data_IF_177007122158
#
_entry.id   IF_177007122158
#
_cell.length_a   1.000
_cell.length_b   1.000
_cell.length_c   1.000
_cell.angle_alpha   90.00
_cell.angle_beta   90.00
_cell.angle_gamma   90.00
#
_symmetry.space_group_name_H-M   'P 1'
#
loop_
_entity.id
_entity.type
_entity.pdbx_description
1 polymer ?
#
# COMPACT_ATOMS: atom_id res chain seq x y z
N UNK A 1 -12.73 19.17 3.15
CA UNK A 1 -11.54 18.25 4.26
C UNK A 1 -10.88 19.13 4.15
N UNK A 2 -10.36 19.06 5.80
CA UNK A 2 -8.74 19.90 5.97
C UNK A 2 -7.48 18.98 5.37
N UNK A 3 -6.45 19.76 5.29
CA UNK A 3 -5.35 18.81 4.32
C UNK A 3 -4.12 19.77 5.53
N UNK A 4 -3.51 18.30 5.75
CA UNK A 4 -1.73 18.68 6.57
C UNK A 4 -0.71 18.59 5.58
N UNK A 5 0.42 18.28 6.19
CA UNK A 5 1.68 18.46 5.40
C UNK A 5 2.40 16.94 6.23
N UNK A 6 2.94 16.09 5.61
CA UNK A 6 3.70 15.21 6.45
C UNK A 6 5.39 15.15 5.83
N UNK A 7 6.40 15.34 6.57
CA UNK A 7 7.68 15.67 5.64
C UNK A 7 7.88 14.36 6.13
N UNK A 8 8.36 13.90 4.54
CA UNK A 8 9.15 12.54 4.34
C UNK A 8 10.68 12.27 3.80
N UNK A 9 11.70 11.58 4.44
CA UNK A 9 12.82 11.35 3.17
C UNK A 9 12.29 10.88 2.31
N UNK A 10 13.24 11.04 1.26
CA UNK A 10 13.34 10.68 -0.07
C UNK A 10 13.17 9.27 -0.44
N UNK A 11 13.73 8.81 0.18
CA UNK A 11 13.82 6.90 0.24
C UNK A 11 12.41 6.26 0.80
N UNK A 12 11.58 7.25 1.69
CA UNK A 12 10.59 6.89 2.16
C UNK A 12 9.36 7.61 0.54
N UNK A 13 9.34 8.57 0.19
CA UNK A 13 8.77 8.49 -0.59
C UNK A 13 8.78 7.76 -1.85
N UNK A 14 10.32 7.20 -2.27
CA UNK A 14 10.24 6.21 -3.39
C UNK A 14 9.57 5.18 -2.66
N UNK A 15 9.52 4.25 -1.29
CA UNK A 15 8.81 3.29 -0.95
C UNK A 15 7.64 3.16 -1.62
N UNK A 16 7.19 4.74 -1.02
CA UNK A 16 5.32 4.85 -0.94
C UNK A 16 4.96 4.79 -2.39
N UNK A 17 5.62 5.74 -3.69
CA UNK A 17 5.53 5.47 -5.07
C UNK A 17 5.61 4.38 -5.56
N UNK A 18 5.98 3.19 -5.37
CA UNK A 18 6.25 1.55 -5.17
C UNK A 18 4.89 1.42 -4.87
N UNK A 19 4.48 1.71 -3.86
CA UNK A 19 3.06 1.27 -3.66
C UNK A 19 1.68 1.80 -3.95
N UNK A 20 1.80 2.12 -5.07
CA UNK A 20 0.45 2.96 -5.91
C UNK A 20 0.20 2.19 -6.74
N UNK A 21 -0.65 1.58 -6.81
CA UNK A 21 -1.77 0.92 -8.22
C UNK A 21 -1.71 1.48 -9.37
N UNK A 22 -1.66 3.22 -8.97
CA UNK A 22 -2.25 3.60 -10.51
C UNK A 22 -1.28 4.91 -10.13
N UNK A 23 -0.77 5.64 -11.06
CA UNK A 23 0.21 6.89 -11.12
C UNK A 23 -0.78 8.16 -10.07
N UNK A 24 -2.12 8.11 -10.24
CA UNK A 24 -3.06 9.46 -10.17
C UNK A 24 -3.89 9.10 -8.23
N UNK A 25 -3.18 7.61 -7.50
CA UNK A 25 -2.91 7.70 -6.19
C UNK A 25 -2.82 8.36 -5.19
N UNK A 26 -3.41 9.19 -4.12
CA UNK A 26 -2.89 9.61 -3.09
C UNK A 26 -2.04 9.21 -2.41
N UNK A 27 -1.44 10.09 -1.64
CA UNK A 27 -0.61 9.03 -0.06
C UNK A 27 -1.41 8.96 0.83
N UNK A 28 -2.55 9.60 0.82
CA UNK A 28 -3.41 9.54 2.08
C UNK A 28 -4.29 8.23 1.86
N UNK A 29 -4.91 7.76 0.65
CA UNK A 29 -5.14 6.92 0.30
C UNK A 29 -3.83 5.29 0.45
N UNK A 30 -3.24 5.85 -0.28
CA UNK A 30 -1.97 4.52 0.57
C UNK A 30 -1.42 4.57 2.26
N UNK A 31 -1.06 5.17 2.44
CA UNK A 31 -1.65 5.37 3.83
C UNK A 31 -2.47 4.84 4.91
N UNK A 32 -3.69 4.56 4.34
CA UNK A 32 -5.41 4.28 4.64
C UNK A 32 -5.14 2.46 4.30
N UNK A 33 -4.98 2.63 3.31
CA UNK A 33 -4.41 0.72 2.95
C UNK A 33 -3.59 0.41 3.79
N UNK A 34 -2.66 0.88 3.89
CA UNK A 34 -1.43 0.42 5.10
C UNK A 34 -1.89 0.24 6.52
N UNK A 35 -2.62 1.74 6.97
CA UNK A 35 -2.70 1.21 8.31
C UNK A 35 -3.74 0.10 8.32
N UNK A 36 -5.02 -0.15 7.24
CA UNK A 36 -5.89 -1.32 7.58
C UNK A 36 -5.29 -2.58 7.34
N UNK A 37 -4.27 -2.54 6.80
CA UNK A 37 -3.53 -4.24 7.02
C UNK A 37 -2.86 -4.65 8.20
N UNK A 38 -2.40 -2.96 8.76
CA UNK A 38 -1.35 -3.07 10.14
C UNK A 38 -2.49 -3.00 11.32
N UNK A 39 -3.75 -2.57 10.91
CA UNK A 39 -4.99 -3.26 11.68
C UNK A 39 -5.57 -4.69 12.10
N UNK A 40 -6.02 -5.26 10.35
CA UNK A 40 -6.39 -6.23 10.54
C UNK A 40 -5.09 -7.14 11.24
N UNK A 41 -3.77 -6.90 11.09
CA UNK A 41 -3.05 -7.80 11.74
C UNK A 41 -3.06 -8.18 13.19
N UNK A 42 -3.46 -6.82 13.74
CA UNK A 42 -3.62 -6.75 14.88
C UNK A 42 -4.37 -7.68 15.70
N UNK A 43 -6.13 -7.49 15.02
CA UNK A 43 -6.96 -8.53 15.09
C UNK A 43 -7.07 -9.88 15.01
N UNK A 44 -6.50 -10.37 13.81
CA UNK A 44 -6.30 -11.65 13.18
C UNK A 44 -4.86 -11.53 12.54
N UNK A 45 -3.97 -12.16 12.39
CA UNK A 45 -2.56 -12.27 12.35
C UNK A 45 -3.11 -12.75 10.64
N UNK A 46 -4.10 -14.51 10.76
CA UNK A 46 -4.07 -15.65 9.63
C UNK A 46 -4.60 -14.44 8.72
N UNK A 47 -5.36 -13.87 8.68
CA UNK A 47 -6.30 -12.76 7.88
C UNK A 47 -5.55 -11.88 6.96
N UNK A 48 -4.87 -11.58 7.95
CA UNK A 48 -3.64 -10.68 7.46
C UNK A 48 -2.79 -11.06 6.18
N UNK A 49 -2.43 -12.20 7.06
CA UNK A 49 -1.77 -12.88 6.06
C UNK A 49 -2.42 -13.42 4.41
N UNK A 50 -3.45 -13.94 4.51
CA UNK A 50 -4.06 -13.70 3.32
C UNK A 50 -4.24 -13.12 2.42
N UNK A 51 -4.44 -11.56 3.30
CA UNK A 51 -4.67 -10.19 2.35
C UNK A 51 -3.09 -10.00 1.57
N UNK A 52 -2.25 -10.38 2.36
CA UNK A 52 -0.60 -10.26 2.25
C UNK A 52 -0.42 -10.66 0.82
N UNK A 53 -0.81 -11.81 0.64
CA UNK A 53 -0.41 -13.46 -0.39
C UNK A 53 -1.23 -12.93 -1.41
N UNK A 54 -2.40 -12.10 -1.20
CA UNK A 54 -3.38 -11.75 -2.53
C UNK A 54 -3.00 -10.49 -3.36
N UNK A 55 -2.49 -9.67 -2.46
CA UNK A 55 -1.86 -8.49 -3.06
C UNK A 55 -0.63 -8.49 -4.11
N UNK A 56 0.32 -9.65 -3.13
CA UNK A 56 1.89 -10.50 -4.15
C UNK A 56 1.12 -11.01 -5.60
N UNK A 57 0.12 -11.71 -5.14
CA UNK A 57 -0.33 -12.38 -6.42
C UNK A 57 -0.54 -11.21 -7.42
N UNK A 58 -1.45 -10.26 -7.15
CA UNK A 58 -2.04 -9.03 -8.50
C UNK A 58 -1.03 -8.39 -8.61
N UNK A 59 0.38 -8.32 -7.49
CA UNK A 59 1.33 -7.78 -8.91
C UNK A 59 1.79 -8.00 -9.17
N UNK A 60 2.16 -9.40 -8.94
CA UNK A 60 2.98 -10.31 -9.59
C UNK A 60 2.29 -10.18 -11.58
N UNK A 61 0.83 -10.37 -11.60
CA UNK A 61 -0.09 -10.41 -12.71
C UNK A 61 0.50 -8.99 -13.40
N UNK A 62 -0.03 -7.96 -12.57
CA UNK A 62 0.29 -6.84 -13.12
C UNK A 62 1.64 -6.69 -14.19
N UNK A 63 2.66 -7.27 -13.01
CA UNK A 63 3.90 -6.84 -13.97
C UNK A 63 4.51 -7.95 -15.03
N UNK A 64 3.33 -8.80 -15.07
CA UNK A 64 3.87 -9.87 -16.08
C UNK A 64 2.77 -9.48 -17.37
N UNK A 65 1.99 -8.36 -17.38
CA UNK A 65 1.02 -7.80 -18.38
C UNK A 65 1.70 -6.42 -19.12
N UNK A 66 2.73 -6.09 -18.76
CA UNK A 66 3.25 -4.87 -18.87
C UNK A 66 5.10 -5.15 -19.78
N UNK A 67 5.05 -6.62 -19.72
CA UNK A 67 6.20 -6.97 -20.62
C UNK A 67 6.15 -7.84 -21.38
#
# INVERSE_FOLDING_TARGET
>A
MAVTTIKLQKETKQRLDKLKEHSRESYDEILKKMLYVLNVVRESPDKAKGILEFIDEKKKKMTEIED
#
